data_IF_727336126385
#
_entry.id   IF_727336126385
#
_cell.length_a   1.000
_cell.length_b   1.000
_cell.length_c   1.000
_cell.angle_alpha   90.00
_cell.angle_beta   90.00
_cell.angle_gamma   90.00
#
_symmetry.space_group_name_H-M   'P 1'
#
loop_
_entity.id
_entity.type
_entity.pdbx_description
1 polymer ?
#
# COMPACT_ATOMS: atom_id res chain seq x y z
N UNK A 1 -27.20 -13.02 -11.52
CA UNK A 1 -26.66 -12.59 -13.37
C UNK A 1 -25.77 -12.66 -13.26
N UNK A 2 -25.18 -13.80 -14.49
CA UNK A 2 -23.81 -13.33 -15.21
C UNK A 2 -23.73 -12.29 -16.31
N UNK A 3 -22.73 -11.51 -15.57
CA UNK A 3 -22.23 -10.24 -16.81
C UNK A 3 -22.39 -10.23 -18.39
N UNK A 4 -22.56 -9.82 -18.90
CA UNK A 4 -23.01 -9.80 -20.53
C UNK A 4 -21.44 -9.80 -21.09
N UNK A 5 -21.04 -10.82 -22.29
CA UNK A 5 -20.20 -11.26 -22.73
C UNK A 5 -19.91 -9.94 -23.76
N UNK A 6 -18.56 -9.27 -23.53
CA UNK A 6 -17.75 -8.62 -24.81
C UNK A 6 -18.34 -9.29 -26.01
N UNK A 7 -18.18 -10.25 -26.30
CA UNK A 7 -18.58 -10.83 -27.82
C UNK A 7 -20.44 -10.60 -27.84
N UNK A 8 -21.50 -10.68 -27.03
CA UNK A 8 -22.43 -10.60 -27.18
C UNK A 8 -23.16 -9.06 -27.02
N UNK A 9 -22.52 -8.45 -26.85
CA UNK A 9 -22.48 -6.66 -26.33
C UNK A 9 -21.86 -6.27 -28.27
N UNK A 10 -20.79 -6.67 -28.85
CA UNK A 10 -20.57 -6.79 -30.17
C UNK A 10 -21.64 -6.76 -30.96
N UNK A 11 -21.96 -8.38 -30.77
CA UNK A 11 -23.13 -8.52 -32.12
C UNK A 11 -24.57 -7.91 -31.68
N UNK A 12 -24.60 -7.37 -30.65
CA UNK A 12 -25.90 -5.98 -30.29
C UNK A 12 -25.44 -4.95 -30.78
N UNK A 13 -24.60 -4.46 -30.89
CA UNK A 13 -23.85 -3.46 -31.54
C UNK A 13 -23.89 -3.28 -33.38
N UNK A 14 -22.91 -4.72 -33.64
CA UNK A 14 -23.30 -5.04 -34.91
C UNK A 14 -24.30 -4.90 -36.15
N UNK A 15 -25.90 -5.46 -34.80
CA UNK A 15 -26.98 -5.75 -35.38
C UNK A 15 -27.44 -4.59 -35.75
N UNK A 16 -27.01 -3.21 -35.13
CA UNK A 16 -27.60 -1.56 -35.24
C UNK A 16 -27.06 -1.29 -37.03
N UNK A 17 -26.40 -1.82 -37.60
CA UNK A 17 -26.29 -1.29 -38.81
C UNK A 17 -26.59 -2.48 -40.15
N UNK A 18 -27.40 -3.33 -39.60
CA UNK A 18 -28.47 -4.05 -40.29
C UNK A 18 -29.87 -4.12 -40.30
N UNK A 19 -30.14 -2.81 -39.60
CA UNK A 19 -31.51 -2.40 -39.28
C UNK A 19 -32.07 -1.34 -39.99
N UNK A 20 -32.81 -1.30 -40.56
CA UNK A 20 -33.35 -0.40 -41.67
C UNK A 20 -34.45 1.52 -40.81
N UNK A 21 -33.72 2.11 -40.79
CA UNK A 21 -33.95 3.48 -39.96
C UNK A 21 -33.18 4.72 -40.19
N UNK A 22 -34.29 5.85 -40.34
CA UNK A 22 -33.66 7.06 -40.98
C UNK A 22 -32.63 7.91 -39.78
N UNK A 23 -32.52 7.12 -38.63
CA UNK A 23 -31.68 7.79 -37.68
C UNK A 23 -31.54 6.24 -36.76
N UNK A 24 -29.73 6.23 -36.25
CA UNK A 24 -29.16 5.80 -35.70
C UNK A 24 -30.27 5.40 -34.26
N UNK A 25 -31.02 6.39 -33.38
CA UNK A 25 -31.13 6.35 -32.18
C UNK A 25 -32.79 4.92 -32.75
N UNK A 26 -33.35 6.05 -34.23
CA UNK A 26 -34.51 4.47 -34.52
C UNK A 26 -34.08 3.05 -34.89
N UNK A 27 -33.02 2.80 -35.41
CA UNK A 27 -32.39 1.38 -35.40
C UNK A 27 -32.05 0.97 -34.14
N UNK A 28 -31.24 1.74 -33.25
CA UNK A 28 -30.96 0.94 -31.73
C UNK A 28 -32.51 0.34 -31.38
N UNK A 29 -33.67 1.28 -31.26
CA UNK A 29 -34.99 1.02 -30.65
C UNK A 29 -35.57 -0.30 -31.85
N UNK A 30 -34.94 -0.58 -33.10
CA UNK A 30 -35.34 -1.59 -33.79
C UNK A 30 -34.84 -2.99 -32.94
N UNK A 31 -33.70 -2.86 -32.53
CA UNK A 31 -32.46 -3.71 -32.48
C UNK A 31 -32.74 -4.46 -30.60
N UNK A 32 -33.43 -3.46 -29.90
CA UNK A 32 -33.50 -3.62 -28.76
C UNK A 32 -34.96 -4.47 -28.73
N UNK A 33 -35.91 -4.36 -29.98
CA UNK A 33 -37.03 -5.77 -29.63
C UNK A 33 -36.82 -6.83 -30.24
N UNK A 34 -35.23 -7.35 -30.15
CA UNK A 34 -34.70 -8.60 -30.39
C UNK A 34 -34.06 -9.67 -29.82
N UNK A 35 -34.64 -10.72 -30.04
CA UNK A 35 -33.77 -11.12 -28.50
C UNK A 35 -32.46 -11.63 -29.21
N UNK A 36 -31.57 -11.71 -28.52
CA UNK A 36 -30.21 -12.62 -28.57
C UNK A 36 -29.64 -13.68 -27.43
N UNK A 37 -29.21 -14.33 -28.36
CA UNK A 37 -28.30 -15.56 -27.06
C UNK A 37 -27.10 -15.63 -26.86
N UNK A 38 -26.92 -15.72 -25.49
CA UNK A 38 -25.74 -15.51 -24.80
C UNK A 38 -24.77 -16.61 -25.28
N UNK A 39 -23.57 -17.14 -24.83
CA UNK A 39 -23.15 -17.86 -25.19
C UNK A 39 -22.95 -19.29 -24.38
N UNK A 40 -24.08 -19.43 -23.40
CA UNK A 40 -24.82 -20.17 -22.83
C UNK A 40 -25.75 -20.76 -23.45
N UNK A 41 -26.52 -20.10 -24.79
CA UNK A 41 -27.53 -20.38 -24.96
C UNK A 41 -29.20 -19.68 -24.58
N UNK A 42 -28.66 -18.68 -23.35
CA UNK A 42 -29.58 -17.97 -22.94
C UNK A 42 -30.27 -16.68 -23.59
N UNK A 43 -31.94 -16.57 -23.80
CA UNK A 43 -32.36 -15.74 -24.32
C UNK A 43 -31.84 -14.02 -23.69
N UNK A 44 -31.48 -13.46 -24.38
CA UNK A 44 -31.40 -11.50 -23.31
C UNK A 44 -31.77 -10.55 -24.65
N UNK A 45 -32.69 -9.90 -23.49
CA UNK A 45 -33.59 -8.84 -24.40
C UNK A 45 -32.52 -7.36 -23.63
N UNK A 46 -32.48 -6.81 -24.52
CA UNK A 46 -31.75 -5.31 -24.04
C UNK A 46 -32.18 -4.32 -24.10
N UNK A 47 -32.48 -3.20 -23.33
CA UNK A 47 -33.09 -1.89 -23.69
C UNK A 47 -32.36 -1.00 -24.59
N UNK A 48 -32.91 -0.36 -25.00
CA UNK A 48 -32.61 0.42 -26.34
C UNK A 48 -31.92 1.69 -25.60
N UNK A 49 -32.06 2.03 -24.20
CA UNK A 49 -30.70 2.73 -23.69
C UNK A 49 -29.26 1.88 -23.07
N UNK A 50 -29.50 0.97 -23.13
CA UNK A 50 -27.73 -0.28 -22.78
C UNK A 50 -27.43 -0.53 -23.80
N UNK A 51 -28.05 -0.73 -24.93
CA UNK A 51 -27.90 -0.65 -26.61
C UNK A 51 -26.51 0.99 -26.89
N UNK A 52 -27.60 1.50 -26.55
CA UNK A 52 -26.83 3.67 -26.93
C UNK A 52 -25.59 3.76 -25.99
N UNK A 53 -25.77 3.45 -24.87
CA UNK A 53 -24.81 3.48 -23.64
C UNK A 53 -23.07 2.67 -24.63
N UNK A 54 -23.69 0.88 -24.90
CA UNK A 54 -22.79 0.00 -24.85
C UNK A 54 -22.31 0.85 -26.42
N UNK A 55 -22.93 1.19 -27.42
CA UNK A 55 -22.37 1.97 -29.09
C UNK A 55 -21.25 3.36 -28.45
N UNK A 56 -21.88 4.13 -27.80
CA UNK A 56 -21.14 4.91 -26.76
C UNK A 56 -19.71 5.05 -26.36
N UNK A 57 -19.83 3.58 -25.75
CA UNK A 57 -18.51 3.14 -24.73
C UNK A 57 -17.50 2.64 -26.08
N UNK A 58 -17.94 1.80 -27.44
CA UNK A 58 -17.62 1.29 -28.44
C UNK A 58 -16.84 2.44 -29.12
N UNK A 59 -17.58 3.01 -29.43
CA UNK A 59 -16.88 4.54 -30.49
C UNK A 59 -16.00 5.40 -29.49
N UNK A 60 -16.13 5.44 -28.33
CA UNK A 60 -14.70 5.98 -27.44
C UNK A 60 -13.71 5.75 -27.27
N UNK A 61 -13.53 4.31 -27.13
CA UNK A 61 -11.97 3.61 -27.10
C UNK A 61 -12.32 1.94 -27.84
N UNK A 62 -13.16 1.16 -28.29
CA UNK A 62 -13.34 0.09 -29.19
C UNK A 62 -13.39 -1.21 -28.35
N UNK A 63 -13.24 -2.23 -28.51
CA UNK A 63 -13.79 -3.53 -27.96
C UNK A 63 -13.08 -3.28 -25.91
N UNK A 64 -11.86 -2.68 -26.37
CA UNK A 64 -11.23 -2.69 -24.91
C UNK A 64 -12.08 -2.19 -24.03
N UNK A 65 -12.87 -0.93 -24.32
CA UNK A 65 -13.83 -0.38 -23.20
C UNK A 65 -14.96 -1.21 -22.77
N UNK A 66 -15.57 -1.91 -23.97
CA UNK A 66 -16.67 -2.87 -23.51
C UNK A 66 -16.21 -3.64 -22.41
N UNK A 67 -15.44 -3.92 -22.36
CA UNK A 67 -14.75 -5.23 -21.28
C UNK A 67 -14.86 -4.98 -20.01
N UNK A 68 -15.80 -5.78 -19.60
CA UNK A 68 -16.31 -5.56 -17.94
C UNK A 68 -15.23 -5.31 -17.33
N UNK A 69 -14.98 -3.96 -16.79
CA UNK A 69 -13.91 -3.88 -16.20
C UNK A 69 -14.47 -4.43 -14.35
N UNK A 70 -13.80 -4.83 -13.60
CA UNK A 70 -14.09 -5.03 -11.95
C UNK A 70 -14.48 -3.45 -11.04
N UNK A 71 -15.46 -3.22 -10.58
CA UNK A 71 -15.40 -1.61 -9.68
C UNK A 71 -13.72 -1.35 -8.99
N UNK A 72 -13.43 -0.69 -9.14
CA UNK A 72 -12.09 0.01 -8.72
C UNK A 72 -12.17 0.04 -7.11
N UNK A 73 -13.12 -0.13 -6.40
CA UNK A 73 -13.58 -0.56 -5.39
C UNK A 73 -13.25 -2.13 -4.62
N UNK A 74 -13.62 -2.70 -5.81
CA UNK A 74 -13.54 -4.38 -5.07
C UNK A 74 -12.66 -4.71 -4.28
N UNK A 75 -12.68 -5.01 -3.23
CA UNK A 75 -11.76 -5.73 -2.08
C UNK A 75 -11.20 -4.65 -1.37
N UNK A 76 -11.65 -3.72 -2.02
CA UNK A 76 -11.28 -2.11 -0.68
C UNK A 76 -12.75 -1.86 0.03
N UNK A 77 -12.11 -1.98 1.81
CA UNK A 77 -12.75 -1.79 2.69
C UNK A 77 -13.16 -0.61 3.41
N UNK A 78 -14.11 0.13 3.37
CA UNK A 78 -14.08 1.77 3.39
C UNK A 78 -14.17 1.94 4.66
N UNK A 79 -14.71 0.95 5.94
CA UNK A 79 -14.89 1.61 6.99
C UNK A 79 -14.06 0.56 7.85
N UNK A 80 -14.22 -0.34 8.13
CA UNK A 80 -13.96 -1.62 9.11
C UNK A 80 -12.62 -2.78 7.93
N UNK A 81 -11.90 -3.04 8.32
CA UNK A 81 -10.47 -3.67 7.83
C UNK A 81 -11.13 -5.51 8.35
N UNK A 82 -10.82 -6.51 7.47
CA UNK A 82 -11.06 -7.82 7.92
C UNK A 82 -10.37 -8.25 9.53
N UNK A 83 -8.97 -7.27 9.45
CA UNK A 83 -8.15 -7.78 10.52
C UNK A 83 -8.28 -7.10 11.84
N UNK A 84 -9.66 -5.85 11.75
CA UNK A 84 -9.92 -4.87 12.80
C UNK A 84 -11.26 -5.66 13.46
N UNK A 85 -11.85 -6.65 12.51
CA UNK A 85 -13.18 -6.97 12.59
C UNK A 85 -12.49 -8.61 12.90
N UNK A 86 -11.54 -9.15 12.16
CA UNK A 86 -10.76 -10.36 13.19
C UNK A 86 -10.92 -10.32 15.20
N UNK A 87 -9.49 -9.19 15.32
CA UNK A 87 -9.40 -8.45 16.27
C UNK A 87 -10.61 -8.49 17.03
N UNK A 88 -11.68 -7.85 16.97
CA UNK A 88 -12.81 -7.54 17.82
C UNK A 88 -13.81 -9.28 17.83
N UNK A 89 -13.88 -10.28 17.00
CA UNK A 89 -14.10 -11.34 16.85
C UNK A 89 -13.19 -12.13 18.11
N UNK A 90 -11.92 -12.00 17.99
CA UNK A 90 -10.96 -12.28 18.52
C UNK A 90 -11.15 -12.56 20.46
N UNK A 91 -10.92 -10.91 20.49
CA UNK A 91 -11.65 -10.30 21.68
C UNK A 91 -13.12 -10.89 22.70
N UNK A 92 -13.63 -11.27 21.92
CA UNK A 92 -15.18 -11.55 22.17
C UNK A 92 -15.64 -13.42 22.30
N UNK A 93 -14.80 -13.94 21.60
CA UNK A 93 -15.33 -15.51 21.01
C UNK A 93 -14.89 -16.18 22.60
N UNK A 94 -14.01 -15.78 23.46
CA UNK A 94 -13.76 -16.67 24.60
C UNK A 94 -14.91 -16.32 25.86
N UNK A 95 -15.66 -15.84 25.45
CA UNK A 95 -16.98 -15.42 26.38
C UNK A 95 -18.14 -16.63 25.94
N UNK A 96 -18.05 -16.78 24.51
CA UNK A 96 -18.62 -18.22 23.90
C UNK A 96 -18.15 -19.67 24.13
N UNK A 97 -17.09 -19.87 24.93
CA UNK A 97 -16.31 -20.91 24.84
C UNK A 97 -17.46 -22.35 25.28
N UNK A 98 -18.14 -22.16 26.17
CA UNK A 98 -19.20 -23.10 26.95
C UNK A 98 -20.37 -22.96 26.49
N UNK A 99 -21.28 -22.27 25.26
CA UNK A 99 -22.38 -22.22 24.73
C UNK A 99 -22.18 -22.07 23.44
N UNK A 100 -23.46 -22.49 22.61
CA UNK A 100 -23.67 -22.70 21.19
C UNK A 100 -23.95 -20.99 20.68
N UNK A 101 -23.17 -20.73 20.34
CA UNK A 101 -23.19 -18.85 19.41
C UNK A 101 -23.79 -19.21 18.31
N UNK A 102 -24.19 -18.10 17.60
CA UNK A 102 -24.27 -17.92 15.91
C UNK A 102 -23.65 -16.40 15.86
N UNK A 103 -23.74 -16.33 14.46
CA UNK A 103 -22.60 -14.41 13.99
C UNK A 103 -23.59 -13.11 14.59
N UNK A 104 -24.84 -13.94 14.80
CA UNK A 104 -25.58 -12.66 15.53
C UNK A 104 -25.21 -12.55 16.89
N UNK A 105 -24.70 -13.35 17.39
CA UNK A 105 -24.55 -12.98 18.88
C UNK A 105 -23.25 -12.38 18.99
N UNK A 106 -22.23 -12.90 18.50
CA UNK A 106 -20.99 -12.27 18.64
C UNK A 106 -20.85 -10.90 17.83
N UNK A 107 -21.49 -10.41 16.54
CA UNK A 107 -22.07 -9.20 16.04
C UNK A 107 -22.56 -8.06 17.28
N UNK A 108 -23.34 -8.57 18.10
CA UNK A 108 -23.91 -7.70 19.35
C UNK A 108 -23.31 -7.75 20.82
N UNK A 109 -22.25 -9.05 20.91
CA UNK A 109 -21.53 -8.64 21.72
C UNK A 109 -20.08 -7.56 21.49
N UNK A 110 -19.71 -7.71 20.13
CA UNK A 110 -18.99 -6.52 19.55
C UNK A 110 -19.54 -5.14 20.01
N UNK A 111 -20.37 -4.98 19.40
CA UNK A 111 -21.47 -3.83 19.50
C UNK A 111 -21.72 -3.63 20.65
N UNK A 112 -21.74 -4.44 21.52
CA UNK A 112 -22.18 -3.90 23.14
C UNK A 112 -21.44 -3.56 23.69
N UNK A 113 -19.59 -4.44 23.42
CA UNK A 113 -18.43 -3.78 24.19
C UNK A 113 -17.51 -2.99 23.77
N UNK A 114 -18.39 -1.79 22.52
CA UNK A 114 -17.63 -0.67 22.02
C UNK A 114 -16.51 -0.89 21.28
N UNK A 115 -16.51 -1.82 20.68
CA UNK A 115 -15.18 -2.64 20.04
C UNK A 115 -15.00 -1.98 18.37
N UNK A 116 -16.00 -1.92 17.62
CA UNK A 116 -16.90 -1.54 17.08
C UNK A 116 -18.16 -0.92 17.18
N UNK A 117 -17.89 0.46 15.88
CA UNK A 117 -19.69 0.83 16.51
C UNK A 117 -20.44 0.49 15.03
N UNK A 118 -22.05 0.36 15.22
CA UNK A 118 -22.76 0.33 14.22
C UNK A 118 -22.42 0.73 13.25
N UNK A 119 -22.37 2.46 13.02
CA UNK A 119 -21.48 3.27 11.79
C UNK A 119 -20.56 2.68 11.29
N UNK A 120 -19.60 2.10 11.69
CA UNK A 120 -18.05 1.25 11.29
C UNK A 120 -18.82 -0.04 10.77
N UNK A 121 -19.36 -0.47 11.21
CA UNK A 121 -19.38 -2.44 10.49
C UNK A 121 -21.12 -2.66 10.81
N UNK A 122 -21.83 -2.82 9.55
CA UNK A 122 -23.55 -2.29 9.48
C UNK A 122 -23.11 -4.40 9.45
N UNK A 123 -24.48 -4.67 10.45
CA UNK A 123 -24.78 -6.39 10.40
C UNK A 123 -24.09 -6.99 9.00
N UNK A 124 -24.95 -6.21 7.55
CA UNK A 124 -24.48 -7.14 6.78
C UNK A 124 -23.18 -7.13 6.28
N UNK A 125 -22.59 -5.83 6.36
CA UNK A 125 -21.27 -6.00 6.33
C UNK A 125 -20.05 -6.89 7.25
N UNK A 126 -20.89 -7.18 8.33
CA UNK A 126 -20.24 -8.03 9.27
C UNK A 126 -20.61 -9.57 9.16
N UNK A 127 -21.70 -9.96 8.26
CA UNK A 127 -21.68 -11.33 7.81
C UNK A 127 -21.14 -11.61 6.28
N UNK A 128 -20.94 -10.58 5.86
CA UNK A 128 -20.45 -10.67 4.18
C UNK A 128 -18.68 -11.01 4.57
N UNK A 129 -18.74 -10.38 5.49
CA UNK A 129 -16.65 -9.77 6.07
C UNK A 129 -16.35 -11.28 6.21
N UNK A 130 -17.36 -11.82 7.81
CA UNK A 130 -17.26 -13.07 8.17
C UNK A 130 -17.18 -14.66 7.27
N UNK A 131 -18.25 -13.95 5.92
CA UNK A 131 -18.04 -15.49 5.63
C UNK A 131 -17.06 -15.27 4.00
N UNK A 132 -16.85 -13.79 3.74
CA UNK A 132 -15.66 -13.66 2.53
C UNK A 132 -14.64 -14.03 3.07
N UNK A 133 -13.87 -13.43 4.47
CA UNK A 133 -12.64 -13.98 4.85
C UNK A 133 -12.42 -15.50 5.87
N UNK A 134 -13.64 -16.03 6.31
CA UNK A 134 -14.16 -17.13 7.17
C UNK A 134 -13.65 -16.85 8.72
N UNK A 135 -13.93 -15.95 8.79
CA UNK A 135 -13.67 -15.01 9.78
C UNK A 135 -14.00 -15.64 11.67
N UNK A 136 -14.76 -16.73 11.16
CA UNK A 136 -15.54 -17.66 12.39
C UNK A 136 -14.79 -18.80 12.15
N UNK A 137 -14.75 -19.54 11.49
CA UNK A 137 -14.04 -21.08 11.34
C UNK A 137 -13.12 -21.03 12.24
N UNK A 138 -13.19 -22.68 13.04
CA UNK A 138 -12.35 -22.89 14.13
C UNK A 138 -11.27 -23.13 13.05
N UNK A 139 -9.69 -22.51 14.06
CA UNK A 139 -8.54 -22.80 13.36
C UNK A 139 -8.21 -24.78 12.70
N UNK A 140 -9.06 -25.13 13.42
CA UNK A 140 -9.03 -26.61 13.26
C UNK A 140 -9.58 -27.49 11.79
N UNK A 141 -10.56 -26.34 11.02
CA UNK A 141 -11.13 -26.80 10.22
C UNK A 141 -10.39 -26.03 8.80
N UNK A 142 -9.53 -24.74 9.35
CA UNK A 142 -8.08 -24.72 8.20
C UNK A 142 -7.61 -25.70 7.78
N UNK A 143 -8.12 -26.70 6.70
CA UNK A 143 -7.08 -27.76 5.94
C UNK A 143 -5.56 -26.74 5.78
N UNK A 144 -4.83 -27.80 6.56
CA UNK A 144 -3.55 -27.70 6.45
C UNK A 144 -3.20 -27.63 4.90
N UNK A 145 -3.24 -26.32 4.51
CA UNK A 145 -2.54 -25.84 3.48
C UNK A 145 -0.92 -26.44 3.31
N UNK A 146 -0.69 -27.47 2.55
CA UNK A 146 0.67 -27.80 2.82
C UNK A 146 1.78 -26.87 2.57
N UNK A 147 1.85 -26.10 3.53
CA UNK A 147 2.84 -24.25 3.27
C UNK A 147 3.98 -25.26 2.95
N UNK A 148 4.19 -25.05 2.14
CA UNK A 148 5.93 -25.83 1.32
C UNK A 148 6.75 -23.82 2.07
N UNK A 149 7.68 -24.57 2.94
CA UNK A 149 8.97 -23.29 3.33
C UNK A 149 9.25 -22.82 2.11
N UNK A 150 9.18 -21.63 2.10
CA UNK A 150 9.94 -21.00 0.79
C UNK A 150 11.42 -20.05 0.86
N UNK A 151 12.14 -19.95 0.00
CA UNK A 151 12.90 -18.89 0.45
C UNK A 151 13.50 -19.02 -0.74
N UNK A 152 14.38 -17.74 -1.26
CA UNK A 152 14.44 -16.57 -2.10
C UNK A 152 15.36 -17.29 -2.43
N UNK A 153 16.03 -17.63 -3.67
CA UNK A 153 17.49 -17.72 -3.85
C UNK A 153 18.54 -16.64 -4.23
N UNK A 154 18.00 -15.50 -4.17
CA UNK A 154 18.84 -14.34 -4.50
C UNK A 154 18.90 -13.29 -3.34
N UNK A 155 19.97 -12.70 -3.04
CA UNK A 155 19.77 -11.21 -1.76
C UNK A 155 18.75 -10.19 -2.69
N UNK A 156 18.46 -9.44 -1.88
CA UNK A 156 17.42 -8.52 -2.59
C UNK A 156 16.29 -9.10 -3.65
N UNK A 157 16.02 -10.50 -3.73
CA UNK A 157 14.65 -10.77 -4.15
C UNK A 157 13.25 -10.51 -3.57
N UNK A 158 13.88 -10.53 -1.87
CA UNK A 158 12.00 -10.42 -1.45
C UNK A 158 12.95 -10.06 0.03
N UNK A 159 12.22 -8.39 0.39
CA UNK A 159 12.47 -8.52 1.68
C UNK A 159 11.27 -8.46 2.88
N UNK A 160 11.62 -8.95 4.19
CA UNK A 160 9.80 -9.19 4.38
C UNK A 160 10.12 -7.93 5.84
N UNK A 161 9.34 -6.85 6.08
CA UNK A 161 8.95 -5.67 6.71
C UNK A 161 7.79 -6.14 7.72
N UNK A 162 8.30 -5.58 8.95
CA UNK A 162 7.37 -5.72 9.87
C UNK A 162 7.59 -4.96 11.22
N UNK A 163 6.65 -4.81 12.44
CA UNK A 163 7.09 -3.78 13.76
C UNK A 163 6.85 -4.59 14.97
N UNK A 164 7.80 -4.45 15.76
CA UNK A 164 7.99 -4.81 16.95
C UNK A 164 7.63 -4.00 17.99
N UNK A 165 7.18 -4.10 18.75
CA UNK A 165 6.82 -3.52 20.20
C UNK A 165 8.45 -3.54 21.27
N UNK A 166 9.16 -2.56 21.66
CA UNK A 166 10.40 -2.25 22.05
C UNK A 166 9.96 -2.34 23.49
N UNK A 167 11.51 -1.26 24.69
CA UNK A 167 10.95 -1.17 25.97
C UNK A 167 11.04 0.42 25.71
N UNK A 168 10.25 0.83 27.31
CA UNK A 168 9.75 2.19 27.24
C UNK A 168 11.11 2.82 27.53
N UNK A 169 10.93 4.17 26.79
CA UNK A 169 11.96 4.96 27.20
C UNK A 169 11.19 6.58 27.70
N UNK A 170 11.77 7.44 28.38
CA UNK A 170 11.22 8.28 28.82
C UNK A 170 10.88 8.97 27.42
N UNK A 171 10.04 10.39 27.25
CA UNK A 171 9.67 10.95 26.05
C UNK A 171 8.84 12.58 26.63
N UNK A 172 9.84 13.00 27.34
CA UNK A 172 9.54 14.14 28.10
C UNK A 172 9.04 13.72 29.64
N UNK A 173 7.91 14.42 30.10
CA UNK A 173 7.19 13.36 31.22
C UNK A 173 6.64 12.35 31.27
N UNK A 174 6.58 11.43 29.88
CA UNK A 174 5.77 9.93 30.21
C UNK A 174 7.07 9.16 29.75
N UNK A 175 6.32 8.21 29.70
CA UNK A 175 7.26 6.57 29.35
C UNK A 175 6.80 6.27 28.20
N UNK A 176 6.76 5.99 27.18
CA UNK A 176 6.80 5.83 25.76
C UNK A 176 7.06 4.38 25.34
N UNK A 177 5.96 3.90 25.26
CA UNK A 177 7.09 2.52 24.49
C UNK A 177 7.34 2.55 23.05
N UNK A 178 8.37 1.63 22.75
CA UNK A 178 9.19 2.41 21.62
C UNK A 178 8.32 1.06 20.66
N UNK A 179 9.11 1.03 18.90
CA UNK A 179 8.22 0.37 18.17
C UNK A 179 9.43 0.07 17.32
N UNK A 180 10.15 -0.84 17.01
CA UNK A 180 10.75 -1.35 16.03
C UNK A 180 10.31 -1.31 14.57
N UNK A 181 11.06 -0.78 13.41
CA UNK A 181 10.47 -1.24 11.85
C UNK A 181 11.41 -2.10 11.64
N UNK A 182 11.31 -2.91 11.39
CA UNK A 182 12.88 -3.74 10.83
C UNK A 182 12.61 -4.39 9.12
N UNK A 183 13.31 -4.52 8.83
CA UNK A 183 13.51 -5.30 7.00
C UNK A 183 14.60 -6.25 7.20
N UNK A 184 14.08 -7.76 6.51
CA UNK A 184 15.03 -8.57 6.62
C UNK A 184 14.97 -9.42 5.25
N UNK A 185 16.61 -9.42 4.49
CA UNK A 185 16.15 -10.39 3.67
C UNK A 185 16.07 -11.63 3.47
N UNK A 186 14.92 -11.89 2.60
CA UNK A 186 14.70 -13.25 2.30
C UNK A 186 15.48 -14.81 2.31
N UNK A 187 16.51 -14.28 1.41
CA UNK A 187 17.37 -15.11 0.76
C UNK A 187 18.66 -15.42 1.95
N UNK A 188 19.12 -14.04 2.22
CA UNK A 188 20.37 -13.96 3.26
C UNK A 188 20.33 -13.85 4.59
N UNK A 189 19.02 -13.83 5.42
CA UNK A 189 18.43 -13.96 6.38
C UNK A 189 19.27 -12.43 6.95
N UNK A 190 19.96 -11.50 6.32
CA UNK A 190 20.06 -10.00 6.57
C UNK A 190 19.36 -9.51 7.16
N UNK A 191 19.49 -8.70 8.15
CA UNK A 191 18.45 -7.16 9.12
C UNK A 191 19.25 -6.42 7.85
N UNK A 192 18.49 -5.97 7.05
CA UNK A 192 18.75 -4.91 6.13
C UNK A 192 18.78 -3.03 6.50
N UNK A 193 18.04 -3.13 7.76
CA UNK A 193 17.99 -2.26 8.43
C UNK A 193 16.88 -2.39 10.00
N UNK A 194 17.02 -1.42 10.51
CA UNK A 194 15.95 -1.91 11.62
C UNK A 194 16.11 -0.64 12.74
N UNK A 195 15.13 0.37 13.25
CA UNK A 195 14.83 1.49 13.90
C UNK A 195 13.97 1.37 14.90
N UNK A 196 14.47 1.96 16.26
CA UNK A 196 13.51 2.13 17.14
C UNK A 196 12.90 3.42 17.23
N UNK A 197 11.21 3.70 17.44
CA UNK A 197 10.85 4.85 17.14
C UNK A 197 9.68 5.43 18.11
N UNK A 198 9.13 6.42 18.49
CA UNK A 198 8.31 6.43 19.22
C UNK A 198 7.05 6.10 18.75
N UNK A 199 6.58 6.21 17.82
CA UNK A 199 5.50 6.19 17.26
C UNK A 199 5.52 5.45 15.60
N UNK A 200 4.06 4.70 15.54
CA UNK A 200 4.85 3.57 13.88
C UNK A 200 3.82 4.35 13.08
N UNK A 201 4.21 4.89 12.75
CA UNK A 201 3.55 6.32 11.16
C UNK A 201 4.16 5.97 10.07
N UNK A 202 3.93 6.29 9.00
CA UNK A 202 4.50 6.50 7.43
C UNK A 202 5.43 7.11 7.29
N UNK A 203 6.22 8.10 8.43
CA UNK A 203 7.21 9.04 7.94
C UNK A 203 8.10 8.17 8.65
N UNK A 204 8.07 7.91 10.00
CA UNK A 204 8.76 6.19 10.29
C UNK A 204 9.38 5.75 9.53
N UNK A 205 8.09 5.11 8.64
CA UNK A 205 9.00 3.74 7.85
C UNK A 205 9.29 4.54 7.08
N UNK A 206 8.84 5.40 6.25
CA UNK A 206 10.17 5.80 5.06
C UNK A 206 11.07 6.28 5.79
N UNK A 207 11.99 6.87 6.47
CA UNK A 207 13.11 6.91 7.29
C UNK A 207 13.68 5.48 7.67
N UNK A 208 13.45 4.45 7.59
CA UNK A 208 13.61 3.50 8.16
C UNK A 208 13.73 2.67 6.64
N UNK A 209 12.94 2.97 5.79
CA UNK A 209 13.20 2.08 4.67
C UNK A 209 14.26 2.84 3.25
N UNK A 210 14.15 4.47 3.52
CA UNK A 210 15.73 4.82 3.19
C UNK A 210 16.65 4.52 3.57
N UNK A 211 17.15 4.40 4.71
CA UNK A 211 17.78 3.83 5.62
C UNK A 211 18.85 2.42 5.09
N UNK A 212 17.31 1.41 4.87
CA UNK A 212 17.85 0.26 4.47
C UNK A 212 18.15 0.17 2.64
N UNK A 213 17.48 1.11 1.70
CA UNK A 213 17.73 0.95 0.58
C UNK A 213 19.27 1.33 0.84
N UNK A 214 19.82 2.54 0.94
CA UNK A 214 21.10 3.17 0.83
C UNK A 214 21.72 2.08 1.35
N UNK A 215 21.97 1.74 2.47
CA UNK A 215 22.69 0.41 2.94
C UNK A 215 22.94 -0.31 2.46
N UNK A 216 21.95 -1.33 1.53
CA UNK A 216 21.73 -2.82 0.91
C UNK A 216 21.21 -2.89 -0.13
N UNK A 217 21.22 -1.55 -0.66
CA UNK A 217 20.20 -1.83 -1.99
C UNK A 217 18.70 -1.90 -2.28
N UNK A 218 18.30 -2.05 -3.71
CA UNK A 218 16.72 -2.20 -3.94
C UNK A 218 16.43 -3.23 -3.76
N UNK A 219 15.48 -3.76 -3.42
CA UNK A 219 14.62 -5.02 -3.58
C UNK A 219 13.63 -4.98 -4.52
N UNK A 220 13.82 -6.61 -5.31
CA UNK A 220 12.46 -6.62 -5.76
C UNK A 220 11.79 -6.67 -5.57
N UNK A 221 11.01 -6.70 -4.58
CA UNK A 221 9.51 -7.36 -3.43
C UNK A 221 9.77 -6.96 -1.89
N UNK A 222 9.01 -5.68 -1.57
CA UNK A 222 8.81 -5.64 -0.61
C UNK A 222 7.49 -6.32 0.33
N UNK A 223 7.72 -6.88 1.32
CA UNK A 223 6.73 -8.10 1.77
C UNK A 223 6.51 -7.78 3.15
N UNK A 224 4.75 -6.90 2.84
CA UNK A 224 4.34 -6.37 4.40
C UNK A 224 2.68 -7.13 4.57
N UNK A 225 2.62 -6.60 5.72
CA UNK A 225 1.23 -7.18 6.33
C UNK A 225 0.08 -5.99 5.66
N UNK A 226 -1.40 -6.29 5.57
CA UNK A 226 -2.18 -5.26 5.76
C UNK A 226 -1.95 -4.16 6.48
N UNK A 227 -1.63 -3.55 7.70
CA UNK A 227 -1.24 -2.81 8.75
C UNK A 227 -1.29 -1.22 7.62
N UNK A 228 -2.59 -0.33 8.14
CA UNK A 228 -2.71 0.78 7.73
C UNK A 228 -1.47 1.73 6.83
N UNK A 229 -0.03 1.47 7.85
CA UNK A 229 0.85 2.07 7.57
C UNK A 229 1.63 1.59 6.47
N UNK A 230 1.14 0.19 5.90
CA UNK A 230 1.93 -0.35 4.90
C UNK A 230 0.80 -0.14 3.27
N UNK A 231 -0.12 0.15 3.77
CA UNK A 231 -1.13 0.33 3.10
C UNK A 231 -1.61 1.34 2.20
N UNK A 232 -0.79 3.09 2.75
CA UNK A 232 -0.81 4.21 2.16
C UNK A 232 -0.21 4.07 0.84
N UNK A 233 -0.44 5.45 0.34
CA UNK A 233 -0.59 5.83 -0.93
C UNK A 233 1.19 6.23 -0.93
N UNK A 234 1.53 6.52 -0.34
CA UNK A 234 3.29 6.99 0.02
C UNK A 234 4.00 5.73 -0.13
N UNK A 235 3.90 4.87 0.44
CA UNK A 235 4.79 3.52 -0.01
C UNK A 235 4.71 2.91 -1.39
N UNK A 236 3.50 2.91 -1.44
CA UNK A 236 3.07 2.34 -2.77
C UNK A 236 3.65 3.35 -3.94
N UNK A 237 3.19 4.61 -3.76
CA UNK A 237 4.46 5.33 -4.84
C UNK A 237 5.93 5.43 -4.89
N UNK A 238 6.15 5.46 -3.39
CA UNK A 238 7.97 5.23 -3.20
C UNK A 238 8.40 4.01 -3.79
N UNK A 239 7.80 2.89 -3.98
CA UNK A 239 7.83 1.38 -4.08
C UNK A 239 7.69 1.22 -5.65
N UNK A 240 7.12 2.04 -6.64
CA UNK A 240 6.99 2.07 -7.63
C UNK A 240 7.75 2.98 -8.24
N UNK A 241 8.17 3.90 -7.77
CA UNK A 241 9.56 4.87 -8.33
C UNK A 241 11.00 4.07 -8.12
N UNK A 242 11.46 3.33 -7.60
CA UNK A 242 12.12 2.59 -7.40
C UNK A 242 12.09 1.30 -7.88
N UNK A 243 11.28 0.98 -8.42
CA UNK A 243 11.13 -0.06 -9.19
C UNK A 243 10.49 -1.05 -7.94
N UNK A 244 10.08 -1.25 -7.02
CA UNK A 244 10.10 -2.58 -6.05
C UNK A 244 8.67 -3.31 -6.29
N UNK A 245 8.01 -4.04 -5.81
CA UNK A 245 6.88 -4.79 -6.41
C UNK A 245 6.47 -4.88 -4.60
N UNK A 246 5.58 -3.94 -4.06
CA UNK A 246 5.11 -3.60 -2.92
C UNK A 246 3.81 -4.78 -2.73
N UNK A 247 4.22 -6.14 -1.96
CA UNK A 247 3.42 -7.47 -2.10
C UNK A 247 2.71 -7.34 -0.58
N UNK A 248 1.41 -7.55 -0.57
CA UNK A 248 0.43 -8.03 0.99
C UNK A 248 0.43 -9.32 1.13
N UNK A 249 0.97 -9.37 3.01
CA UNK A 249 0.36 -10.94 2.90
C UNK A 249 -1.16 -11.31 2.86
N UNK A 250 -1.50 -12.78 2.20
CA UNK A 250 -2.48 -12.98 2.44
C UNK A 250 -3.01 -12.70 3.67
N UNK A 251 -4.61 -12.56 3.79
CA UNK A 251 -5.09 -12.48 5.35
C UNK A 251 -5.02 -13.78 5.94
N UNK A 252 -5.30 -13.70 7.06
CA UNK A 252 -4.28 -14.99 8.49
C UNK A 252 -3.50 -15.88 7.82
N UNK A 253 -2.51 -15.42 7.13
CA UNK A 253 -0.98 -15.97 6.86
C UNK A 253 -0.04 -15.82 7.67
N UNK A 254 -0.08 -15.65 8.83
CA UNK A 254 1.09 -15.09 9.37
C UNK A 254 2.75 -16.14 9.66
N UNK A 255 2.42 -16.95 9.07
CA UNK A 255 3.53 -18.44 8.44
C UNK A 255 4.37 -17.31 7.13
N UNK A 256 3.48 -16.56 6.19
CA UNK A 256 4.43 -16.14 5.06
C UNK A 256 5.37 -14.83 5.69
N UNK A 257 5.33 -14.31 6.71
CA UNK A 257 6.33 -13.50 7.77
C UNK A 257 7.31 -13.94 8.37
N UNK A 258 7.22 -15.50 8.75
CA UNK A 258 8.58 -16.06 9.46
C UNK A 258 9.36 -16.04 9.71
N UNK A 259 9.92 -15.50 8.52
CA UNK A 259 11.81 -15.27 8.74
C UNK A 259 11.87 -14.02 9.91
N UNK A 260 10.60 -12.53 9.52
CA UNK A 260 11.18 -11.88 10.44
C UNK A 260 10.35 -12.03 12.04
N UNK A 261 9.00 -12.55 11.73
CA UNK A 261 9.13 -12.94 13.28
C UNK A 261 9.88 -13.90 14.13
N UNK A 262 10.61 -14.80 13.50
CA UNK A 262 11.82 -15.11 13.89
C UNK A 262 13.13 -14.52 14.53
N UNK A 263 13.26 -13.51 13.33
CA UNK A 263 14.33 -12.23 13.67
C UNK A 263 13.39 -11.47 15.42
N UNK A 264 12.75 -11.24 15.33
CA UNK A 264 11.66 -10.69 16.44
C UNK A 264 12.05 -11.70 17.72
N UNK A 265 11.88 -12.77 17.83
CA UNK A 265 12.19 -13.11 18.82
C UNK A 265 13.72 -13.62 19.02
N UNK A 266 14.64 -13.30 18.24
CA UNK A 266 15.84 -13.47 18.65
C UNK A 266 16.50 -12.15 19.16
N UNK A 267 15.84 -11.02 18.42
CA UNK A 267 15.65 -9.83 19.03
C UNK A 267 15.68 -9.57 20.82
N UNK A 268 14.63 -10.00 20.93
CA UNK A 268 13.61 -10.47 22.57
C UNK A 268 15.24 -11.01 23.29
N UNK A 269 15.32 -11.96 23.03
CA UNK A 269 15.90 -13.44 23.69
C UNK A 269 17.32 -13.06 23.71
N UNK A 270 17.87 -11.56 22.61
CA UNK A 270 19.63 -11.82 22.43
C UNK A 270 19.82 -10.00 22.98
N UNK A 271 18.99 -9.41 22.38
CA UNK A 271 19.59 -8.10 22.77
C UNK A 271 18.49 -7.12 23.62
N UNK A 272 17.01 -7.27 23.60
CA UNK A 272 16.32 -6.76 24.67
C UNK A 272 16.55 -7.02 26.02
N UNK A 273 17.15 -8.45 26.74
CA UNK A 273 17.68 -8.90 28.04
C UNK A 273 18.58 -8.22 28.11
N UNK A 274 19.23 -7.61 27.25
CA UNK A 274 20.65 -6.89 28.40
C UNK A 274 20.30 -6.11 28.70
N UNK A 275 21.19 -5.17 29.49
CA UNK A 275 21.38 -3.87 30.29
C UNK A 275 21.69 -3.31 29.22
N UNK A 276 20.86 -2.63 28.61
CA UNK A 276 20.46 -1.58 27.09
C UNK A 276 20.90 0.18 28.16
N UNK A 277 21.32 0.97 27.74
CA UNK A 277 21.12 2.32 27.98
C UNK A 277 19.97 3.17 26.79
N UNK A 278 19.10 2.78 27.76
CA UNK A 278 17.40 3.56 27.67
C UNK A 278 17.33 5.57 28.00
N UNK A 279 18.73 6.05 28.38
CA UNK A 279 18.53 7.43 28.29
C UNK A 279 17.91 8.21 26.75
N UNK A 280 18.40 7.59 25.74
CA UNK A 280 17.35 8.41 24.64
C UNK A 280 16.92 7.20 23.45
N UNK A 281 16.43 7.69 22.85
CA UNK A 281 15.95 7.00 21.36
C UNK A 281 17.29 7.11 20.40
N UNK A 282 18.20 7.88 20.54
CA UNK A 282 20.01 7.55 19.62
C UNK A 282 20.68 6.66 20.28
N UNK A 283 20.46 6.47 21.61
CA UNK A 283 21.07 5.39 21.89
C UNK A 283 21.33 4.18 22.24
N UNK A 284 19.87 4.07 22.56
CA UNK A 284 19.27 2.43 22.27
C UNK A 284 19.32 2.42 20.60
N UNK A 285 19.48 3.21 19.79
CA UNK A 285 19.48 2.63 17.91
C UNK A 285 20.91 2.54 17.83
N UNK A 286 22.10 3.20 18.35
CA UNK A 286 22.94 2.88 18.73
C UNK A 286 23.52 1.38 18.95
N UNK A 287 22.85 1.65 19.98
CA UNK A 287 23.69 -0.13 20.64
C UNK A 287 22.73 -1.31 19.96
N UNK A 288 21.30 -1.01 19.57
CA UNK A 288 20.68 -1.67 17.62
C UNK A 288 21.53 -1.96 16.74
N UNK A 289 21.62 -1.19 16.41
CA UNK A 289 22.80 -0.63 15.18
C UNK A 289 23.88 -1.74 14.97
N UNK A 290 24.80 -1.12 16.10
CA UNK A 290 26.09 -2.15 16.81
C UNK A 290 25.62 -3.86 17.14
N UNK A 291 24.55 -4.14 17.40
CA UNK A 291 23.81 -5.51 17.83
C UNK A 291 24.30 -6.24 16.53
N UNK A 292 23.25 -5.45 15.58
CA UNK A 292 22.75 -5.95 14.11
C UNK A 292 24.03 -6.22 13.65
N UNK A 293 24.58 -5.59 13.13
CA UNK A 293 26.05 -5.40 12.64
C UNK A 293 26.96 -6.43 12.95
N UNK A 294 27.34 -6.41 14.11
CA UNK A 294 28.92 -6.81 14.63
C UNK A 294 28.32 -8.41 15.06
N UNK A 295 26.94 -8.90 15.44
CA UNK A 295 26.48 -9.97 16.14
C UNK A 295 25.43 -10.66 15.23
N UNK A 296 24.16 -9.66 14.76
CA UNK A 296 23.36 -11.09 14.39
C UNK A 296 23.93 -11.13 12.76
N UNK A 297 24.19 -9.93 11.83
CA UNK A 297 24.54 -10.03 10.71
C UNK A 297 25.86 -11.04 10.50
N UNK A 298 26.67 -10.72 11.38
CA UNK A 298 28.19 -11.45 11.38
C UNK A 298 28.22 -13.11 12.43
N UNK A 299 27.15 -13.67 12.27
CA UNK A 299 26.61 -14.74 13.29
C UNK A 299 26.78 -15.69 12.31
N UNK A 300 27.18 -17.11 12.25
CA UNK A 300 26.30 -18.01 11.57
C UNK A 300 25.38 -18.68 12.09
N UNK A 301 24.59 -18.18 10.89
CA UNK A 301 22.74 -18.59 10.99
C UNK A 301 22.74 -19.68 10.68
N UNK A 302 21.91 -20.68 11.91
CA UNK A 302 21.69 -22.25 12.06
C UNK A 302 21.28 -22.72 10.42
N UNK A 303 20.10 -22.31 9.86
CA UNK A 303 19.81 -22.96 8.60
C UNK A 303 20.89 -22.64 7.56
N UNK A 304 21.67 -21.53 7.58
CA UNK A 304 22.82 -21.00 6.02
C UNK A 304 23.49 -21.35 6.34
N UNK A 305 24.23 -21.99 7.67
CA UNK A 305 25.03 -22.50 8.18
C UNK A 305 26.61 -21.58 7.28
N UNK A 306 26.12 -20.60 7.63
CA UNK A 306 27.25 -18.84 7.11
C UNK A 306 26.58 -18.02 7.80
N UNK A 307 27.41 -17.03 7.57
CA UNK A 307 26.83 -15.48 7.89
C UNK A 307 25.98 -15.13 7.45
N UNK A 308 24.79 -14.36 7.42
CA UNK A 308 23.86 -13.38 7.19
C UNK A 308 24.49 -12.47 6.10
N UNK A 309 25.34 -11.98 6.31
CA UNK A 309 26.43 -11.08 5.59
C UNK A 309 26.99 -11.31 4.37
N UNK A 310 27.62 -12.46 5.01
CA UNK A 310 28.74 -13.50 4.07
C UNK A 310 27.52 -14.06 2.18
N UNK A 311 26.42 -14.26 3.14
CA UNK A 311 25.49 -15.00 2.01
C UNK A 311 25.22 -13.68 1.14
N UNK A 312 24.68 -12.47 1.76
CA UNK A 312 24.20 -11.29 1.23
C UNK A 312 25.38 -10.96 -0.07
N UNK A 313 26.69 -11.10 0.34
CA UNK A 313 27.82 -10.74 -0.42
C UNK A 313 28.28 -11.18 -1.49
N UNK A 314 27.33 -12.95 -1.59
CA UNK A 314 27.40 -13.55 -2.66
C UNK A 314 26.77 -12.97 -3.92
N UNK A 315 25.87 -11.98 -3.56
CA UNK A 315 24.97 -11.82 -4.73
C UNK A 315 25.44 -10.50 -5.05
N UNK A 316 25.95 -9.51 -4.27
CA UNK A 316 26.38 -8.29 -4.86
C UNK A 316 26.39 -7.50 -5.94
N UNK A 317 26.80 -8.74 -7.04
CA UNK A 317 26.96 -7.79 -8.20
C UNK A 317 25.29 -8.14 -9.09
N UNK A 318 24.68 -8.92 -8.53
CA UNK A 318 22.64 -8.64 -8.70
C UNK A 318 22.19 -7.71 -7.94
N UNK A 319 22.65 -7.14 -7.32
CA UNK A 319 22.26 -5.74 -6.30
C UNK A 319 21.90 -4.35 -6.93
N UNK A 320 20.85 -3.66 -7.34
CA UNK A 320 21.00 -2.54 -7.55
C UNK A 320 21.15 -1.74 -6.46
N UNK A 321 21.63 -0.70 -6.48
CA UNK A 321 21.99 0.13 -5.35
C UNK A 321 21.54 1.98 -5.77
N UNK A 322 21.13 2.43 -4.88
CA UNK A 322 20.42 3.62 -4.89
C UNK A 322 22.23 4.58 -5.21
N UNK A 323 22.29 5.61 -6.04
CA UNK A 323 23.04 6.09 -6.10
C UNK A 323 23.29 7.41 -4.94
N UNK A 324 23.60 7.55 -4.08
CA UNK A 324 23.82 8.81 -3.44
C UNK A 324 23.93 10.19 -3.79
N UNK A 325 23.07 10.32 -4.51
CA UNK A 325 23.05 11.90 -4.88
C UNK A 325 21.91 12.25 -4.54
N UNK A 326 21.47 13.93 -3.96
CA UNK A 326 20.27 14.47 -3.46
C UNK A 326 19.40 14.45 -4.36
N UNK A 327 19.22 13.95 -5.27
CA UNK A 327 18.25 13.90 -6.45
C UNK A 327 17.37 12.68 -6.22
N UNK A 328 18.08 11.70 -5.58
CA UNK A 328 17.70 10.40 -5.35
C UNK A 328 16.79 10.67 -4.14
N UNK A 329 16.67 11.56 -3.07
CA UNK A 329 16.00 12.18 -1.95
C UNK A 329 14.59 12.12 -2.45
N UNK A 330 14.50 12.87 -3.67
CA UNK A 330 12.69 12.64 -4.12
C UNK A 330 12.23 12.10 -4.31
N UNK A 331 12.53 10.99 -4.47
CA UNK A 331 12.36 9.47 -5.07
C UNK A 331 11.04 8.82 -3.33
N UNK A 332 11.64 9.33 -1.94
CA UNK A 332 10.60 9.28 -0.58
C UNK A 332 9.83 10.66 -0.77
N UNK A 333 10.07 11.42 -1.34
CA UNK A 333 9.07 12.55 -1.19
C UNK A 333 7.54 12.39 -1.34
N UNK A 334 6.56 12.93 0.03
CA UNK A 334 5.25 13.11 -1.03
C UNK A 334 4.77 13.31 -1.87
N UNK A 335 3.96 13.10 -2.71
CA UNK A 335 3.13 13.44 -3.53
C UNK A 335 1.93 13.89 -3.59
N UNK A 336 1.52 14.94 -4.07
CA UNK A 336 0.39 15.48 -4.20
C UNK A 336 -0.38 16.27 -5.80
N UNK A 337 -1.70 16.38 -5.66
CA UNK A 337 -1.79 17.01 -7.01
C UNK A 337 -2.59 18.45 -6.69
N UNK A 338 -2.10 19.58 -7.09
CA UNK A 338 -1.98 20.75 -6.55
C UNK A 338 -2.52 21.66 -8.06
N UNK A 339 -3.92 22.75 -7.71
CA UNK A 339 -3.75 23.90 -9.30
C UNK A 339 -3.39 24.46 -8.62
N UNK A 340 -2.44 24.78 -10.18
CA UNK A 340 -1.73 26.41 -9.94
C UNK A 340 -3.11 27.16 -10.34
N UNK A 341 -2.76 28.52 -9.99
CA UNK A 341 -3.73 29.59 -10.15
C UNK A 341 -3.51 30.61 -11.65
N UNK A 342 -4.08 31.39 -11.52
CA UNK A 342 -4.15 32.36 -12.80
C UNK A 342 -2.38 33.11 -12.06
N UNK A 343 -2.47 33.27 -11.14
CA UNK A 343 -1.31 34.18 -10.87
C UNK A 343 0.28 33.68 -11.01
N UNK A 344 -0.21 32.02 -11.24
CA UNK A 344 1.12 31.27 -11.60
C UNK A 344 1.52 30.46 -9.90
N UNK A 345 0.94 30.66 -8.85
CA UNK A 345 0.77 30.27 -7.74
C UNK A 345 0.25 29.22 -7.11
N UNK A 346 0.82 28.57 -6.59
CA UNK A 346 -0.23 27.06 -5.90
C UNK A 346 0.23 27.11 -4.59
N UNK A 347 -0.26 26.28 -3.48
CA UNK A 347 -0.36 26.25 -2.19
C UNK A 347 -0.09 24.89 -1.61
N UNK A 348 1.29 24.80 -0.92
CA UNK A 348 1.25 23.77 0.20
C UNK A 348 1.61 23.78 1.40
N UNK A 349 1.07 23.04 2.57
CA UNK A 349 0.81 23.72 3.77
C UNK A 349 0.39 24.63 4.24
N UNK A 350 -0.38 25.99 3.64
CA UNK A 350 -0.51 26.55 3.45
C UNK A 350 0.30 28.17 3.59
N UNK A 351 1.29 27.24 2.58
CA UNK A 351 2.68 28.21 1.84
C UNK A 351 2.54 28.40 0.71
N UNK A 352 2.60 29.36 0.08
CA UNK A 352 2.30 29.87 -1.43
C UNK A 352 3.76 29.69 -2.13
N UNK A 353 3.55 28.97 -3.14
CA UNK A 353 4.70 28.66 -3.92
C UNK A 353 4.55 29.45 -5.40
N UNK A 354 5.86 29.08 -6.05
CA UNK A 354 5.74 29.64 -7.54
C UNK A 354 6.44 28.82 -8.37
N UNK A 355 6.24 28.16 -9.54
CA UNK A 355 6.49 27.13 -9.89
C UNK A 355 7.96 27.79 -10.91
N UNK A 356 8.82 27.06 -11.08
CA UNK A 356 9.77 27.63 -12.40
C UNK A 356 9.80 27.87 -13.78
N UNK A 357 8.45 27.22 -14.07
CA UNK A 357 7.97 27.73 -15.42
C UNK A 357 6.13 28.36 -15.15
N UNK A 358 5.84 28.86 -15.94
CA UNK A 358 4.39 28.95 -16.60
C UNK A 358 3.78 27.89 -16.25
N UNK A 359 2.48 27.41 -15.27
CA UNK A 359 1.69 26.65 -15.79
C UNK A 359 0.68 26.81 -14.74
N UNK A 360 0.17 28.30 -15.06
CA UNK A 360 -1.36 29.15 -15.13
C UNK A 360 -2.24 28.17 -15.05
N UNK A 361 -3.51 28.33 -14.60
CA UNK A 361 -4.56 27.02 -14.63
C UNK A 361 -4.15 26.06 -14.96
N UNK A 362 -3.13 25.34 -14.15
CA UNK A 362 -2.84 23.60 -14.93
C UNK A 362 -2.96 23.39 -13.22
N UNK A 363 -3.53 21.65 -13.51
CA UNK A 363 -3.21 20.90 -12.07
C UNK A 363 -1.78 20.38 -12.35
N UNK A 364 -0.98 20.47 -11.21
CA UNK A 364 0.75 20.17 -11.70
C UNK A 364 0.55 18.89 -10.47
N UNK A 365 1.33 18.10 -10.79
CA UNK A 365 2.01 17.37 -9.09
C UNK A 365 3.31 17.55 -8.53
N UNK A 366 2.88 18.05 -7.18
CA UNK A 366 4.05 18.24 -6.38
C UNK A 366 5.23 17.72 -5.38
N UNK A 367 6.18 17.62 -5.11
CA UNK A 367 6.62 16.31 -4.34
C UNK A 367 7.77 17.13 -3.25
N UNK A 368 7.29 16.88 -2.25
CA UNK A 368 8.07 17.43 -0.80
C UNK A 368 8.13 16.87 0.38
N UNK A 369 9.23 16.89 1.00
CA UNK A 369 9.22 15.88 2.57
C UNK A 369 8.26 16.98 3.44
N UNK A 370 7.63 15.78 3.76
CA UNK A 370 6.30 16.06 5.10
C UNK A 370 7.01 16.97 5.91
N UNK A 371 8.18 16.05 6.71
CA UNK A 371 8.73 16.55 7.91
C UNK A 371 9.68 18.10 7.62
N UNK A 372 10.05 18.30 6.85
CA UNK A 372 10.73 19.69 6.27
C UNK A 372 10.40 19.94 4.58
N UNK A 373 8.95 21.02 4.78
CA UNK A 373 8.62 21.31 3.32
C UNK A 373 9.39 22.50 2.29
N UNK A 374 10.58 22.77 3.18
CA UNK A 374 11.33 23.94 2.27
C UNK A 374 12.17 23.40 0.96
N UNK A 375 11.89 22.28 0.76
CA UNK A 375 12.08 22.14 -0.94
C UNK A 375 10.71 21.64 -1.94
N UNK A 376 10.10 21.95 -2.63
CA UNK A 376 8.98 21.57 -3.37
C UNK A 376 9.24 21.77 -4.50
N UNK A 377 8.99 20.39 -5.37
CA UNK A 377 9.48 20.06 -6.47
C UNK A 377 8.13 20.00 -7.58
N UNK A 378 8.13 20.63 -8.52
CA UNK A 378 7.33 20.53 -9.14
C UNK A 378 7.02 19.28 -10.12
N UNK A 379 6.16 19.03 -10.63
CA UNK A 379 5.98 17.96 -11.89
C UNK A 379 4.65 17.90 -12.93
N UNK A 380 4.76 18.03 -13.52
CA UNK A 380 3.86 18.16 -15.03
C UNK A 380 3.65 17.12 -16.06
N UNK A 381 2.43 16.31 -16.14
CA UNK A 381 2.39 15.70 -17.05
C UNK A 381 3.43 14.27 -16.90
N UNK A 382 3.88 14.27 -15.99
CA UNK A 382 5.14 12.69 -15.34
C UNK A 382 6.61 13.56 -15.58
N UNK A 383 6.73 15.00 -16.02
CA UNK A 383 8.13 15.30 -16.12
C UNK A 383 8.46 16.90 -15.27
N UNK A 384 9.60 16.20 -14.53
CA UNK A 384 10.45 17.12 -13.37
C UNK A 384 10.10 18.80 -14.00
N UNK A 385 9.68 19.48 -13.70
CA UNK A 385 10.00 21.12 -14.13
C UNK A 385 10.82 21.45 -13.28
N UNK A 386 10.86 21.14 -12.13
CA UNK A 386 12.16 22.38 -11.29
C UNK A 386 11.66 22.09 -9.61
N UNK A 387 12.67 23.25 -8.70
CA UNK A 387 12.36 23.29 -7.56
C UNK A 387 11.20 24.85 -7.74
N UNK A 388 10.02 24.75 -6.60
CA UNK A 388 8.95 25.77 -6.66
C UNK A 388 9.98 26.79 -5.89
N UNK A 389 9.80 28.27 -5.89
CA UNK A 389 10.43 29.10 -4.89
C UNK A 389 9.08 29.02 -4.05
N UNK A 390 9.28 29.48 -2.78
CA UNK A 390 8.39 30.12 -1.86
C UNK A 390 7.97 32.06 -3.00
N UNK A 391 6.64 32.76 -2.70
CA UNK A 391 6.26 33.33 -3.12
C UNK A 391 6.67 34.56 -2.35
N UNK A 392 7.67 35.69 -2.93
CA UNK A 392 7.89 36.40 -2.44
C UNK A 392 7.08 37.88 -2.73
N UNK A 393 5.94 38.16 -2.24
CA UNK A 393 5.46 38.95 -3.18
C UNK A 393 5.96 40.87 -3.23
N UNK A 394 7.47 40.80 -2.61
CA UNK A 394 7.88 42.29 -2.88
C UNK A 394 9.10 42.14 -3.82
N UNK A 395 9.29 40.70 -3.95
CA UNK A 395 10.22 40.76 -5.50
C UNK A 395 9.71 40.71 -6.49
N UNK A 396 8.19 40.31 -6.51
CA UNK A 396 7.56 40.49 -7.66
C UNK A 396 6.61 41.71 -7.65
N UNK A 397 6.95 42.65 -7.15
CA UNK A 397 6.35 44.07 -7.30
C UNK A 397 7.24 44.70 -8.38
N UNK A 398 8.96 44.10 -8.28
CA UNK A 398 9.75 45.19 -8.86
C UNK A 398 9.96 44.76 -10.47
N UNK A 399 10.08 45.33 -11.16
CA UNK A 399 10.15 45.17 -12.60
C UNK A 399 11.30 44.32 -13.18
N UNK A 400 10.98 43.65 -13.90
CA UNK A 400 12.07 42.47 -14.57
C UNK A 400 13.62 43.11 -14.62
N UNK A 401 14.79 42.50 -14.00
CA UNK A 401 15.55 43.10 -14.54
C UNK A 401 16.11 42.70 -15.98
N UNK A 402 15.97 43.94 -16.76
CA UNK A 402 16.76 43.68 -18.45
C UNK A 402 17.75 42.88 -17.94
N UNK A 403 17.87 41.72 -18.64
CA UNK A 403 18.79 41.01 -19.06
C UNK A 403 19.81 42.12 -19.68
N UNK A 404 20.93 42.12 -19.63
CA UNK A 404 22.17 42.51 -20.16
C UNK A 404 22.88 41.60 -20.85
#
# INVERSE_FOLDING_TARGET
>A
MKRVSVYLKLRVIGAIDSMVGNSIVSRIKEVSKLTFHDEDGIPRVFTWRTIQTWLSIYKQGGVEMLKNRPRSDKGKHRKVSPEALQEAIEAVLPEFRDTRYNKMMIYRRIIEQGLLSRSDCSQTSFFRLVRDYDLLMPASKTENKRRLAFSKEYANEMWQLDTMFGPYLKNGRTATQTKLIAFIDDASRVITHGQFFFSENTDNLIQALRAALYKRGIPQTLYVDNGSIYTCAEINQICARIGTLLCHTPIRDGAAKGKIERFFRTCRDQFLLRKLDLSSLEALNGQFHHWVEEEYNARVHSTLQMKPIDRFGMDLSRIRFLDPMEANDELFFFEQDRSVRKDNTFSVNAVRYEPPCDLSNRTIQVRFNRANPDRVIAFFKGQRMGEAAKLDWLANDRPPKESE
#
